data_IF_073651576716
#
_entry.id   IF_073651576716
#
_cell.length_a   1.000
_cell.length_b   1.000
_cell.length_c   1.000
_cell.angle_alpha   90.00
_cell.angle_beta   90.00
_cell.angle_gamma   90.00
#
_symmetry.space_group_name_H-M   'P 1'
#
loop_
_entity.id
_entity.type
_entity.pdbx_description
1 polymer ?
#
# COMPACT_ATOMS: atom_id res chain seq x y z
N UNK A 1 -27.83 8.63 -8.12
CA UNK A 1 -28.21 8.36 -6.86
C UNK A 1 -27.39 9.07 -6.38
N UNK A 2 -26.78 10.07 -5.66
CA UNK A 2 -25.87 10.72 -4.66
C UNK A 2 -25.16 9.82 -3.69
N UNK A 3 -23.79 9.20 -4.17
CA UNK A 3 -23.20 8.75 -3.27
C UNK A 3 -22.79 10.19 -1.73
N UNK A 4 -23.57 9.72 -0.51
CA UNK A 4 -22.74 10.26 0.36
C UNK A 4 -21.19 9.57 0.22
N UNK A 5 -20.32 11.06 0.67
CA UNK A 5 -19.02 10.33 1.45
C UNK A 5 -19.05 10.85 2.67
N UNK A 6 -19.13 9.39 3.50
CA UNK A 6 -18.83 9.67 4.38
C UNK A 6 -17.58 10.01 4.80
N UNK A 7 -17.41 11.14 5.09
CA UNK A 7 -16.13 11.67 6.20
C UNK A 7 -15.78 10.74 7.23
N UNK A 8 -14.97 9.59 6.64
CA UNK A 8 -14.07 8.70 8.23
C UNK A 8 -13.66 9.55 8.61
N UNK A 9 -13.32 9.70 9.82
CA UNK A 9 -12.40 10.79 10.76
C UNK A 9 -11.21 9.90 10.49
N UNK A 10 -9.89 10.64 10.52
CA UNK A 10 -8.88 9.93 10.59
C UNK A 10 -8.21 10.02 11.81
N UNK A 11 -8.37 8.28 12.24
CA UNK A 11 -8.00 7.48 13.35
C UNK A 11 -6.47 8.02 13.79
N UNK A 12 -6.57 9.01 14.68
CA UNK A 12 -5.12 9.07 15.34
C UNK A 12 -4.41 7.81 16.09
N UNK A 13 -3.32 7.17 15.86
CA UNK A 13 -2.60 6.24 16.25
C UNK A 13 -2.00 6.92 17.29
N UNK A 14 -2.21 6.53 18.34
CA UNK A 14 -1.42 7.08 19.42
C UNK A 14 -0.53 6.10 19.98
N UNK A 15 0.35 6.62 20.01
CA UNK A 15 1.74 5.35 20.68
C UNK A 15 2.09 6.28 22.19
N UNK A 16 2.16 5.19 22.82
CA UNK A 16 2.61 5.51 24.25
C UNK A 16 3.92 4.27 24.89
N UNK A 17 4.39 4.56 25.79
CA UNK A 17 5.49 3.39 25.97
C UNK A 17 4.90 2.83 27.52
N UNK A 18 3.81 2.67 27.73
CA UNK A 18 3.18 2.38 28.94
C UNK A 18 3.56 0.46 29.17
N UNK A 19 3.88 0.18 27.71
CA UNK A 19 3.96 -1.64 28.26
C UNK A 19 2.21 -1.95 28.19
N UNK A 20 1.58 -1.45 27.94
CA UNK A 20 -0.51 -2.09 28.22
C UNK A 20 -0.62 -2.03 26.65
N UNK A 21 -0.91 -3.03 26.05
CA UNK A 21 -1.34 -3.40 24.29
C UNK A 21 -0.10 -3.14 23.75
N UNK A 22 0.78 -3.78 24.04
CA UNK A 22 2.52 -3.96 23.28
C UNK A 22 1.98 -4.60 21.99
N UNK A 23 2.23 -4.04 20.73
CA UNK A 23 1.94 -4.58 19.57
C UNK A 23 3.40 -4.44 18.50
N UNK A 24 3.68 -5.78 18.21
CA UNK A 24 4.46 -6.05 16.81
C UNK A 24 4.52 -4.96 15.85
N UNK A 25 5.09 -4.65 15.17
CA UNK A 25 5.29 -3.71 13.83
C UNK A 25 3.90 -2.54 13.87
N UNK A 26 4.07 -2.06 15.08
CA UNK A 26 2.91 -1.01 15.18
C UNK A 26 3.12 0.57 13.99
N UNK A 27 4.10 0.31 13.54
CA UNK A 27 4.36 1.17 12.66
C UNK A 27 3.70 1.07 11.40
N UNK A 28 3.51 0.08 11.17
CA UNK A 28 2.86 -0.30 9.77
C UNK A 28 1.90 0.34 9.50
N UNK A 29 0.98 0.56 10.84
CA UNK A 29 -0.26 1.01 10.69
C UNK A 29 -0.26 2.36 9.52
N UNK A 30 0.76 2.87 9.79
CA UNK A 30 1.16 4.11 9.26
C UNK A 30 0.94 4.78 8.11
N UNK A 31 1.75 3.20 7.41
CA UNK A 31 1.20 3.30 5.94
C UNK A 31 0.09 2.76 5.71
N UNK A 32 -0.39 2.45 6.24
CA UNK A 32 -2.57 2.39 5.91
C UNK A 32 -2.86 3.60 6.07
N UNK A 33 -2.63 4.75 7.17
CA UNK A 33 -3.31 5.89 6.99
C UNK A 33 -2.43 6.97 5.69
N UNK A 34 -1.05 6.35 5.64
CA UNK A 34 -0.51 7.28 4.57
C UNK A 34 -1.33 7.15 3.01
N UNK A 35 -1.70 5.36 2.98
CA UNK A 35 -2.44 5.23 2.13
C UNK A 35 -3.88 5.73 1.72
N UNK A 36 -4.76 6.02 2.72
CA UNK A 36 -6.00 6.59 2.57
C UNK A 36 -5.80 8.27 2.58
N UNK A 37 -4.62 8.88 2.85
CA UNK A 37 -4.41 10.45 3.18
C UNK A 37 -3.89 11.03 1.40
N UNK A 38 -3.29 10.11 0.99
CA UNK A 38 -2.54 10.32 -0.37
C UNK A 38 -3.52 9.68 -1.64
N UNK A 39 -5.11 9.48 -1.16
CA UNK A 39 -5.84 8.50 -1.74
C UNK A 39 -5.82 7.13 -2.83
N UNK A 40 -5.00 6.41 -2.39
CA UNK A 40 -4.50 5.43 -3.06
C UNK A 40 -6.11 4.44 -3.14
N UNK A 41 -6.62 4.78 -1.55
CA UNK A 41 -7.61 3.24 -1.81
C UNK A 41 -8.86 3.83 -2.49
N UNK A 42 -9.01 5.11 -2.72
CA UNK A 42 -10.06 5.33 -3.17
C UNK A 42 -10.00 5.73 -4.52
N UNK A 43 -8.43 6.08 -5.52
CA UNK A 43 -8.31 5.75 -7.18
C UNK A 43 -8.26 4.23 -7.07
N UNK A 44 -8.11 3.67 -6.31
CA UNK A 44 -8.03 1.93 -6.37
C UNK A 44 -9.17 1.45 -6.83
N UNK A 45 -10.11 1.89 -5.78
CA UNK A 45 -11.46 1.37 -5.52
C UNK A 45 -12.26 1.65 -7.22
N UNK A 46 -11.91 3.08 -7.61
CA UNK A 46 -12.59 3.17 -8.51
C UNK A 46 -12.16 2.65 -10.06
N UNK A 47 -10.68 2.39 -9.80
CA UNK A 47 -10.16 1.47 -10.74
C UNK A 47 -10.86 0.24 -11.05
N UNK A 48 -11.47 -0.42 -10.13
CA UNK A 48 -11.72 -1.73 -9.82
C UNK A 48 -13.54 -1.73 -9.64
N UNK A 49 -13.80 -0.54 -9.37
CA UNK A 49 -15.47 -0.92 -9.15
C UNK A 49 -16.32 -2.01 -9.93
N UNK A 50 -15.99 -1.51 -11.44
CA UNK A 50 -16.82 -2.09 -13.19
C UNK A 50 -16.10 -4.18 -12.62
N UNK A 51 -15.33 -4.48 -12.42
CA UNK A 51 -14.83 -5.15 -11.49
C UNK A 51 -15.99 -6.86 -10.75
N UNK A 52 -16.46 -5.54 -10.18
CA UNK A 52 -17.82 -6.46 -8.87
C UNK A 52 -19.02 -6.06 -9.52
N UNK A 53 -20.12 -7.36 -9.15
CA UNK A 53 -21.66 -7.13 -10.05
C UNK A 53 -22.22 -6.89 -8.69
N UNK A 54 -21.52 -6.11 -7.63
CA UNK A 54 -22.42 -5.67 -6.46
C UNK A 54 -21.80 -5.19 -5.57
N UNK A 55 -22.52 -4.78 -4.33
CA UNK A 55 -21.69 -3.96 -3.02
C UNK A 55 -20.52 -5.00 -2.40
N UNK A 56 -19.11 -4.55 -2.53
CA UNK A 56 -18.13 -5.17 -1.42
C UNK A 56 -18.35 -4.35 -0.45
N UNK A 57 -18.40 -5.97 0.29
CA UNK A 57 -17.95 -6.11 2.07
C UNK A 57 -16.54 -5.10 2.24
N UNK A 58 -15.66 -5.86 1.58
CA UNK A 58 -14.15 -4.94 1.57
C UNK A 58 -14.30 -4.40 0.44
N UNK A 59 -13.91 -3.18 0.78
CA UNK A 59 -13.46 -1.81 -0.50
C UNK A 59 -12.64 -2.29 -1.17
N UNK A 60 -11.88 -2.61 -2.72
CA UNK A 60 -11.47 -3.19 -3.61
C UNK A 60 -9.72 -2.13 -3.24
N UNK A 61 -10.02 -1.21 -3.20
CA UNK A 61 -9.00 -0.36 -2.65
C UNK A 61 -8.12 -0.28 -1.41
N UNK A 62 -9.30 -0.81 -0.54
CA UNK A 62 -8.77 -1.08 0.96
C UNK A 62 -7.91 -2.76 1.18
N UNK A 63 -8.46 -3.40 0.19
CA UNK A 63 -7.52 -4.44 0.01
C UNK A 63 -6.57 -4.85 -0.74
N UNK A 64 -5.89 -3.82 -1.63
CA UNK A 64 -5.06 -3.49 -1.92
C UNK A 64 -3.65 -2.75 -1.58
N UNK A 65 -4.46 -1.76 -0.62
CA UNK A 65 -3.95 -1.29 0.59
C UNK A 65 -3.03 -1.97 1.63
N UNK A 66 -4.09 -2.92 2.32
CA UNK A 66 -3.72 -4.09 3.11
C UNK A 66 -2.43 -5.24 3.16
N UNK A 67 -2.68 -5.58 1.46
CA UNK A 67 -1.69 -6.45 0.86
C UNK A 67 -0.21 -5.89 0.62
N UNK A 68 -0.62 -4.02 0.09
CA UNK A 68 1.09 -3.45 0.26
C UNK A 68 1.48 -3.41 1.71
N UNK A 69 0.65 -2.86 2.28
CA UNK A 69 0.86 -3.15 4.03
C UNK A 69 1.51 -3.77 4.54
N UNK A 70 1.20 -5.32 4.22
CA UNK A 70 1.78 -6.27 4.85
C UNK A 70 2.70 -6.94 3.92
N UNK A 71 3.67 -6.83 2.63
CA UNK A 71 4.44 -6.08 1.59
C UNK A 71 5.37 -6.02 2.27
N UNK A 72 4.88 -4.58 2.81
CA UNK A 72 5.91 -3.56 3.20
C UNK A 72 6.60 -4.00 4.60
N UNK A 73 5.60 -4.76 5.07
CA UNK A 73 5.94 -5.42 6.53
C UNK A 73 6.75 -7.00 6.16
N UNK A 74 7.04 -6.90 5.29
CA UNK A 74 7.89 -7.97 4.73
C UNK A 74 7.50 -9.33 4.28
N UNK A 75 5.80 -9.49 3.91
CA UNK A 75 5.32 -10.51 3.26
C UNK A 75 5.87 -10.75 2.46
N UNK A 76 6.41 -12.18 2.03
CA UNK A 76 6.36 -12.57 0.74
C UNK A 76 5.64 -13.68 -0.40
N UNK A 77 4.32 -13.78 0.24
CA UNK A 77 3.52 -14.14 -0.05
C UNK A 77 1.81 -13.90 0.55
N UNK A 78 0.65 -13.89 -0.17
CA UNK A 78 -0.32 -13.68 0.22
C UNK A 78 -0.79 -14.20 1.62
N UNK A 79 -0.51 -14.95 2.03
CA UNK A 79 -1.21 -15.37 3.02
C UNK A 79 -0.08 -14.53 4.92
N UNK A 80 0.87 -13.66 4.13
CA UNK A 80 1.31 -12.60 4.89
C UNK A 80 -0.06 -11.43 5.85
N UNK A 81 -0.92 -11.51 4.92
CA UNK A 81 -2.17 -10.54 5.27
C UNK A 81 -2.94 -11.39 6.83
N UNK A 82 -1.94 -11.98 6.93
CA UNK A 82 -2.74 -12.75 8.33
C UNK A 82 -2.18 -11.79 9.47
N UNK A 83 -0.62 -11.37 9.30
CA UNK A 83 -0.62 -10.72 10.28
C UNK A 83 -1.55 -9.17 10.91
N UNK A 84 -1.93 -9.07 9.69
CA UNK A 84 -2.62 -7.82 9.97
C UNK A 84 -3.89 -8.04 10.21
N UNK A 85 -4.57 -9.11 9.97
CA UNK A 85 -5.78 -9.47 10.63
C UNK A 85 -5.97 -10.29 11.64
N UNK A 86 -5.11 -10.20 12.08
CA UNK A 86 -4.51 -10.54 13.65
C UNK A 86 -4.45 -9.57 14.46
N UNK A 87 -4.65 -8.30 13.71
CA UNK A 87 -4.07 -6.93 15.18
C UNK A 87 -5.29 -5.92 14.79
N UNK A 88 -6.68 -6.41 14.62
CA UNK A 88 -7.90 -5.91 14.41
C UNK A 88 -7.67 -4.02 15.01
N UNK A 89 -7.47 -3.97 15.84
CA UNK A 89 -7.50 -2.58 16.76
C UNK A 89 -6.53 -2.07 16.27
N UNK A 90 -5.54 -2.03 15.49
CA UNK A 90 -4.61 -1.56 14.34
C UNK A 90 -5.15 -1.54 13.34
N UNK A 91 -5.52 -2.46 12.58
CA UNK A 91 -6.35 -2.33 11.48
C UNK A 91 -8.10 -1.92 11.08
N UNK A 92 -7.98 -2.43 12.04
CA UNK A 92 -9.93 -2.66 11.81
C UNK A 92 -10.44 -4.32 11.30
N UNK A 93 -10.83 -3.87 10.20
CA UNK A 93 -11.41 -5.38 9.55
C UNK A 93 -10.44 -5.47 8.08
N UNK A 94 -9.64 -6.35 7.83
CA UNK A 94 -8.90 -6.46 7.34
C UNK A 94 -9.75 -7.82 6.21
N UNK A 95 -9.38 -7.90 5.24
CA UNK A 95 -10.14 -8.59 4.40
C UNK A 95 -9.47 -10.38 4.34
N UNK A 96 -10.26 -10.98 3.97
CA UNK A 96 -9.89 -12.59 4.23
C UNK A 96 -8.50 -13.05 3.17
N UNK A 97 -7.82 -14.16 3.77
CA UNK A 97 -7.08 -14.57 2.75
C UNK A 97 -7.58 -14.82 1.23
N UNK A 98 -8.53 -15.72 0.80
CA UNK A 98 -9.28 -15.91 -0.17
C UNK A 98 -10.09 -14.79 -0.44
N UNK A 99 -10.47 -13.16 -0.14
CA UNK A 99 -10.30 -12.10 -0.74
C UNK A 99 -9.92 -11.15 -1.61
N UNK A 100 -8.77 -11.38 -0.46
CA UNK A 100 -7.39 -10.66 -1.12
C UNK A 100 -6.78 -11.62 -2.24
N UNK A 101 -6.88 -12.95 -2.38
CA UNK A 101 -6.25 -13.84 -3.28
C UNK A 101 -7.43 -13.39 -4.88
N UNK A 102 -8.47 -13.30 -4.47
CA UNK A 102 -9.41 -12.81 -5.62
C UNK A 102 -9.49 -11.35 -6.11
N UNK A 103 -8.81 -10.35 -5.01
CA UNK A 103 -8.54 -9.52 -5.91
C UNK A 103 -7.21 -9.59 -7.02
N UNK A 104 -6.42 -10.38 -6.71
CA UNK A 104 -5.35 -10.29 -7.62
C UNK A 104 -5.38 -11.70 -8.41
N UNK A 105 -6.03 -12.57 -8.31
CA UNK A 105 -6.31 -13.60 -9.35
C UNK A 105 -7.47 -13.17 -10.40
N UNK A 106 -8.45 -12.12 -9.85
CA UNK A 106 -9.80 -11.90 -10.57
C UNK A 106 -10.09 -10.68 -11.09
N UNK A 107 -10.05 -10.07 -10.13
CA UNK A 107 -9.94 -8.16 -10.07
C UNK A 107 -8.60 -7.85 -11.23
N UNK A 108 -7.69 -7.86 -10.81
CA UNK A 108 -6.62 -7.43 -11.17
C UNK A 108 -5.90 -7.98 -12.59
N UNK A 109 -6.91 -7.86 -13.60
CA UNK A 109 -6.13 -8.37 -14.89
C UNK A 109 -5.44 -6.99 -15.84
N UNK A 110 -4.99 -7.45 -16.83
CA UNK A 110 -4.34 -6.83 -17.72
C UNK A 110 -4.84 -4.88 -17.83
N UNK A 111 -6.55 -5.12 -18.08
CA UNK A 111 -6.95 -3.89 -18.44
C UNK A 111 -6.98 -2.78 -17.46
N UNK A 112 -6.75 -3.84 -16.23
CA UNK A 112 -7.09 -2.53 -15.08
C UNK A 112 -5.47 -2.04 -14.14
N UNK A 113 -4.77 -3.02 -14.87
CA UNK A 113 -3.25 -2.74 -14.63
C UNK A 113 -2.80 -1.23 -14.47
N UNK A 114 -3.12 -0.87 -15.64
CA UNK A 114 -2.45 0.64 -16.33
C UNK A 114 -3.47 2.03 -15.42
N UNK A 115 -4.25 1.28 -15.11
CA UNK A 115 -5.15 2.32 -14.09
C UNK A 115 -4.76 2.36 -12.32
N UNK A 116 -4.19 1.12 -12.40
CA UNK A 116 -3.69 1.01 -10.96
C UNK A 116 -2.58 1.55 -10.58
N UNK A 117 -1.61 1.24 -11.81
CA UNK A 117 -0.32 2.18 -11.60
C UNK A 117 -0.91 3.81 -11.75
N UNK A 118 -1.82 4.38 -12.46
CA UNK A 118 -1.91 5.70 -12.51
C UNK A 118 -2.81 5.99 -10.77
N UNK A 119 -3.27 5.25 -10.28
CA UNK A 119 -3.46 5.42 -8.68
C UNK A 119 -2.73 5.44 -7.80
N UNK A 120 -1.76 4.26 -7.90
CA UNK A 120 -0.01 4.78 -7.41
C UNK A 120 0.70 5.91 -7.58
N UNK A 121 0.62 6.63 -8.90
CA UNK A 121 1.72 7.73 -9.21
C UNK A 121 0.96 8.89 -8.40
N UNK A 122 -0.73 8.60 -8.77
CA UNK A 122 -1.46 10.01 -8.21
C UNK A 122 -0.95 10.33 -6.86
N UNK A 123 -1.32 8.97 -5.87
CA UNK A 123 -0.98 8.73 -4.27
C UNK A 123 0.26 9.20 -4.02
N UNK A 124 1.37 9.48 -5.06
CA UNK A 124 2.82 9.67 -5.23
C UNK A 124 2.80 11.31 -5.15
N UNK A 125 2.53 11.40 -5.97
CA UNK A 125 2.19 12.93 -6.31
C UNK A 125 1.80 13.81 -5.01
N UNK A 126 0.50 13.16 -4.45
CA UNK A 126 -0.07 13.40 -3.15
C UNK A 126 0.91 13.79 -1.82
N UNK A 127 2.00 12.31 -1.71
CA UNK A 127 2.44 12.42 -1.04
C UNK A 127 3.76 13.70 -0.81
N UNK A 128 4.30 13.40 -2.16
CA UNK A 128 5.04 14.60 -2.98
C UNK A 128 4.50 16.05 -2.50
N UNK A 129 3.74 16.34 -2.82
CA UNK A 129 3.17 17.99 -2.50
C UNK A 129 3.07 17.86 -0.80
N UNK A 130 2.46 16.85 -0.06
CA UNK A 130 2.76 17.08 1.13
C UNK A 130 3.84 17.40 1.78
N UNK A 131 4.95 16.86 0.97
CA UNK A 131 6.28 17.41 1.40
C UNK A 131 7.30 16.37 1.62
N UNK A 132 6.83 14.74 0.93
CA UNK A 132 7.67 13.52 1.00
C UNK A 132 8.80 13.66 -0.12
N UNK A 133 8.58 14.61 -0.90
CA UNK A 133 8.97 14.65 -2.21
C UNK A 133 10.98 15.31 -1.96
N UNK A 134 11.86 14.84 -2.73
CA UNK A 134 13.23 15.20 -2.14
C UNK A 134 13.88 16.50 -2.21
N UNK A 135 14.31 17.32 -1.87
CA UNK A 135 14.01 18.87 -1.74
C UNK A 135 14.87 18.92 -3.23
N UNK A 136 14.21 20.36 -3.52
CA UNK A 136 14.08 20.82 -4.76
C UNK A 136 15.45 21.04 -4.95
N UNK A 137 16.68 20.43 -5.89
CA UNK A 137 17.85 20.91 -6.65
C UNK A 137 18.76 19.77 -5.94
N UNK A 138 18.29 18.92 -5.13
CA UNK A 138 18.94 17.63 -4.40
C UNK A 138 19.01 16.63 -5.57
N UNK A 139 20.15 16.19 -5.43
CA UNK A 139 20.52 14.31 -6.62
C UNK A 139 19.48 13.68 -6.11
N UNK A 140 18.70 12.93 -7.15
CA UNK A 140 17.89 12.01 -7.12
C UNK A 140 19.02 11.14 -7.31
N UNK A 141 19.14 9.86 -6.62
CA UNK A 141 19.76 8.41 -6.60
C UNK A 141 18.87 7.77 -6.55
N UNK A 142 18.87 6.84 -7.88
CA UNK A 142 18.09 5.57 -8.19
C UNK A 142 18.66 4.28 -8.04
N UNK A 143 18.80 3.46 -7.78
CA UNK A 143 19.09 1.78 -7.15
C UNK A 143 18.77 1.14 -8.22
N UNK A 144 18.56 0.86 -9.62
CA UNK A 144 18.04 -0.53 -10.00
C UNK A 144 18.25 -1.69 -9.66
N UNK A 145 17.38 -2.67 -9.54
CA UNK A 145 18.04 -4.21 -8.95
C UNK A 145 17.07 -5.10 -10.05
N UNK A 146 17.92 -6.40 -10.16
CA UNK A 146 16.76 -6.88 -11.37
C UNK A 146 17.02 -8.37 -9.77
N UNK A 147 15.28 -8.52 -9.70
CA UNK A 147 15.46 -9.85 -8.87
C UNK A 147 14.33 -11.09 -10.15
N UNK A 148 14.92 -12.18 -9.87
CA UNK A 148 14.38 -13.09 -10.67
C UNK A 148 13.86 -13.68 -9.89
N UNK A 149 12.41 -13.84 -10.09
CA UNK A 149 11.04 -14.65 -9.39
C UNK A 149 11.06 -15.83 -10.46
N UNK A 150 11.64 -16.80 -9.61
CA UNK A 150 10.89 -18.03 -10.45
C UNK A 150 9.67 -18.71 -10.06
N UNK A 151 8.39 -18.56 -11.01
CA UNK A 151 7.31 -19.05 -10.96
C UNK A 151 7.08 -20.60 -11.15
N UNK A 152 6.78 -21.37 -10.34
CA UNK A 152 6.55 -22.80 -10.44
C UNK A 152 5.02 -23.24 -10.12
N UNK A 153 4.58 -22.72 -11.69
CA UNK A 153 3.51 -23.14 -12.24
C UNK A 153 3.11 -24.74 -12.37
N UNK A 154 2.13 -25.14 -11.81
CA UNK A 154 1.86 -26.59 -12.10
C UNK A 154 1.45 -26.76 -13.59
N UNK A 155 1.48 -25.91 -14.38
CA UNK A 155 1.36 -25.86 -15.92
C UNK A 155 2.31 -25.92 -16.90
N UNK A 156 2.49 -27.01 -17.27
CA UNK A 156 3.77 -27.71 -18.09
C UNK A 156 3.66 -26.79 -19.36
N UNK A 157 4.46 -26.36 -19.62
CA UNK A 157 4.71 -25.09 -20.98
C UNK A 157 4.43 -23.80 -20.63
N UNK A 158 4.67 -23.09 -19.42
CA UNK A 158 4.49 -21.59 -19.44
C UNK A 158 5.60 -21.35 -18.01
N UNK A 159 7.04 -21.86 -18.33
CA UNK A 159 7.97 -21.33 -17.21
C UNK A 159 8.54 -19.81 -17.55
N UNK A 160 7.63 -19.01 -17.37
CA UNK A 160 7.94 -17.66 -17.68
C UNK A 160 9.64 -16.93 -16.43
N UNK A 161 10.41 -17.31 -16.96
CA UNK A 161 11.35 -16.03 -16.20
C UNK A 161 10.41 -14.29 -16.09
N UNK A 162 10.19 -14.34 -14.94
CA UNK A 162 9.63 -12.80 -14.85
C UNK A 162 11.23 -12.26 -13.96
N UNK A 163 11.59 -11.19 -14.95
CA UNK A 163 12.22 -10.61 -14.37
C UNK A 163 11.74 -9.01 -13.67
N UNK A 164 11.79 -9.13 -12.07
CA UNK A 164 11.23 -7.50 -11.86
C UNK A 164 12.23 -6.76 -11.89
N UNK A 165 12.08 -5.26 -12.43
CA UNK A 165 13.08 -4.45 -11.87
C UNK A 165 12.34 -3.54 -10.90
N UNK A 166 13.48 -3.63 -9.45
CA UNK A 166 12.85 -2.89 -8.76
C UNK A 166 13.64 -1.09 -8.75
N UNK A 167 13.24 -0.42 -9.18
CA UNK A 167 13.66 1.13 -8.62
C UNK A 167 13.74 1.37 -7.54
N UNK A 168 14.55 1.40 -6.78
CA UNK A 168 14.70 1.99 -5.17
C UNK A 168 14.98 3.90 -5.39
N UNK A 169 14.20 4.62 -4.65
CA UNK A 169 14.89 6.35 -4.51
C UNK A 169 15.16 6.32 -3.42
N UNK A 170 16.39 6.99 -3.01
CA UNK A 170 17.37 6.96 -2.35
C UNK A 170 17.61 8.26 -2.12
N UNK A 171 17.36 8.71 -0.82
CA UNK A 171 18.33 10.38 -0.97
C UNK A 171 20.04 9.94 -0.68
N UNK A 172 20.53 10.96 -1.23
CA UNK A 172 22.01 10.73 -0.68
C UNK A 172 22.54 11.00 0.60
N UNK A 173 23.20 10.44 1.82
CA UNK A 173 23.67 10.10 2.74
C UNK A 173 24.08 11.74 3.25
N UNK A 174 23.77 12.15 4.08
CA UNK A 174 24.30 13.72 4.35
C UNK A 174 23.46 14.62 4.20
N UNK A 175 21.95 14.75 4.19
CA UNK A 175 20.96 15.77 4.06
C UNK A 175 20.45 15.90 5.85
N UNK A 176 20.71 16.91 6.69
CA UNK A 176 19.77 17.35 7.63
C UNK A 176 18.24 17.44 7.32
N UNK A 177 17.54 16.93 7.69
CA UNK A 177 16.77 17.52 7.31
C UNK A 177 16.48 18.99 8.48
N UNK A 178 16.12 20.46 7.84
CA UNK A 178 15.86 21.48 8.82
C UNK A 178 14.65 21.26 9.71
N UNK A 179 15.48 21.59 10.93
CA UNK A 179 14.63 21.45 12.24
C UNK A 179 13.28 22.30 12.09
N UNK A 180 12.45 22.00 12.13
CA UNK A 180 10.72 23.01 12.35
C UNK A 180 11.10 22.95 13.77
N UNK A 181 10.94 24.76 14.14
CA UNK A 181 11.43 25.01 14.92
C UNK A 181 10.22 25.32 15.63
N UNK A 182 9.87 24.89 16.76
CA UNK A 182 8.66 24.92 17.54
C UNK A 182 7.77 26.72 17.37
N UNK A 183 7.27 26.65 16.87
CA UNK A 183 6.66 27.87 17.17
C UNK A 183 5.92 27.85 18.25
N UNK A 184 6.11 28.28 19.43
CA UNK A 184 5.55 28.60 21.24
C UNK A 184 3.96 29.25 20.63
#
# INVERSE_FOLDING_TARGET
>A
MKRSKSRRGVRRVRVSADGVGVVSHAGVSLLREVADLTGLIGNVTDVLADTYKGPWVHEPGRVFADLAVAVADGADCVSGIGSLVDQQVLHGQVASLTTTWRLLDERLDTAHLSGVKKARATARAAAWAAGAAPPAGSTLVMDVDASISLDHSDREGERRRHVETFVRVSQPAGVRRPRRDRLR
#
